data_IF_941291403581
#
_entry.id   IF_941291403581
#
_cell.length_a   1.000
_cell.length_b   1.000
_cell.length_c   1.000
_cell.angle_alpha   90.00
_cell.angle_beta   90.00
_cell.angle_gamma   90.00
#
_symmetry.space_group_name_H-M   'P 1'
#
loop_
_entity.id
_entity.type
_entity.pdbx_description
1 polymer ?
#
# COMPACT_ATOMS: atom_id res chain seq x y z
N UNK A 1 -63.10 -52.08 12.86
CA UNK A 1 -62.10 -51.67 11.81
C UNK A 1 -61.68 -50.66 12.29
N UNK A 2 -60.28 -50.52 12.35
CA UNK A 2 -58.84 -49.40 12.87
C UNK A 2 -58.20 -49.17 11.95
N UNK A 3 -58.48 -48.01 11.08
CA UNK A 3 -57.98 -47.11 9.99
C UNK A 3 -56.45 -46.67 10.91
N UNK A 4 -54.89 -47.04 10.60
CA UNK A 4 -53.93 -46.76 10.84
C UNK A 4 -53.28 -45.61 9.66
N UNK A 5 -53.38 -44.26 9.77
CA UNK A 5 -52.76 -43.38 8.72
C UNK A 5 -51.41 -43.20 8.90
N UNK A 6 -49.95 -43.35 8.19
CA UNK A 6 -49.10 -43.47 7.98
C UNK A 6 -48.85 -41.96 7.72
N UNK A 7 -48.10 -41.27 8.18
CA UNK A 7 -47.77 -40.04 7.73
C UNK A 7 -46.41 -40.00 7.14
N UNK A 8 -46.06 -39.54 5.97
CA UNK A 8 -45.01 -39.95 5.05
C UNK A 8 -43.88 -38.31 5.33
N UNK A 9 -42.38 -38.23 5.96
CA UNK A 9 -42.31 -36.97 6.56
C UNK A 9 -41.12 -36.98 4.75
N UNK A 10 -41.04 -36.39 3.94
CA UNK A 10 -40.51 -36.07 2.83
C UNK A 10 -39.49 -35.04 3.84
N UNK A 11 -38.11 -35.21 3.96
CA UNK A 11 -36.86 -34.87 4.12
C UNK A 11 -36.81 -33.70 2.63
N UNK A 12 -36.66 -32.64 2.76
CA UNK A 12 -36.27 -31.42 1.78
C UNK A 12 -34.79 -31.98 1.64
N UNK A 13 -33.88 -31.96 1.02
CA UNK A 13 -32.15 -31.81 1.13
C UNK A 13 -32.30 -30.52 -0.04
N UNK A 14 -31.58 -29.65 1.26
CA UNK A 14 -31.09 -28.39 0.52
C UNK A 14 -29.70 -28.61 0.16
N UNK A 15 -29.59 -28.53 -1.12
CA UNK A 15 -28.31 -28.87 -2.09
C UNK A 15 -27.78 -26.89 -1.55
N UNK A 16 -26.66 -26.96 -0.68
CA UNK A 16 -25.74 -26.25 -0.49
C UNK A 16 -25.32 -25.47 -1.64
N UNK A 17 -25.01 -24.66 -2.45
CA UNK A 17 -24.16 -23.89 -3.21
C UNK A 17 -23.19 -24.07 -2.64
N UNK A 18 -22.19 -24.45 -3.20
CA UNK A 18 -21.08 -24.54 -2.96
C UNK A 18 -20.46 -23.07 -3.50
N UNK A 19 -20.28 -22.27 -3.06
CA UNK A 19 -19.23 -21.12 -3.25
C UNK A 19 -17.87 -21.47 -3.31
N UNK A 20 -17.70 -21.56 -5.14
CA UNK A 20 -16.12 -21.83 -5.21
C UNK A 20 -15.20 -21.19 -4.14
N UNK A 21 -14.41 -20.82 -3.29
CA UNK A 21 -13.61 -20.17 -2.60
C UNK A 21 -12.44 -20.09 -3.64
N UNK A 22 -12.62 -19.01 -4.62
CA UNK A 22 -11.63 -18.24 -5.32
C UNK A 22 -10.39 -18.54 -4.64
N UNK A 23 -9.31 -19.34 -4.54
CA UNK A 23 -8.15 -19.51 -4.02
C UNK A 23 -7.48 -17.84 -4.38
N UNK A 24 -7.18 -17.63 -3.12
CA UNK A 24 -6.22 -16.04 -2.96
C UNK A 24 -5.01 -17.08 -3.10
N UNK A 25 -3.94 -15.35 -4.13
CA UNK A 25 -2.86 -16.22 -4.40
C UNK A 25 -1.57 -14.94 -3.28
N UNK A 26 -0.74 -16.24 -2.93
CA UNK A 26 -0.05 -15.26 -2.44
C UNK A 26 1.14 -14.82 -3.05
N UNK A 27 1.29 -13.15 -2.68
CA UNK A 27 1.75 -12.65 -3.40
C UNK A 27 3.52 -12.48 -1.73
N UNK A 28 3.46 -12.22 -0.59
CA UNK A 28 4.55 -11.73 0.25
C UNK A 28 3.93 -12.66 1.50
N UNK A 29 5.16 -13.21 2.09
CA UNK A 29 4.84 -13.43 3.60
C UNK A 29 5.65 -13.47 4.50
N UNK A 30 5.76 -12.33 5.84
CA UNK A 30 6.32 -11.75 6.53
C UNK A 30 6.26 -12.42 8.02
N UNK A 31 7.38 -12.55 9.26
CA UNK A 31 6.90 -12.59 10.29
C UNK A 31 6.83 -11.53 11.49
N UNK A 32 6.18 -10.85 11.58
CA UNK A 32 6.41 -9.31 12.68
C UNK A 32 6.14 -9.75 13.76
N UNK A 33 6.95 -9.36 14.42
CA UNK A 33 6.90 -8.97 16.18
C UNK A 33 6.10 -7.79 16.58
N UNK A 34 4.90 -8.02 17.12
CA UNK A 34 3.84 -6.78 17.32
C UNK A 34 3.70 -7.30 19.55
N UNK A 35 4.22 -6.45 19.85
CA UNK A 35 3.97 -6.18 21.61
C UNK A 35 4.72 -7.57 22.08
N UNK A 36 6.52 -7.83 21.50
CA UNK A 36 6.02 -9.51 22.00
C UNK A 36 6.02 -10.40 21.01
N UNK A 37 4.76 -11.03 20.61
CA UNK A 37 4.07 -11.52 20.22
C UNK A 37 4.79 -11.78 18.44
N UNK A 38 4.77 -12.85 18.13
CA UNK A 38 5.03 -13.09 16.57
C UNK A 38 3.68 -13.37 15.98
N UNK A 39 3.64 -12.43 14.97
CA UNK A 39 2.72 -12.53 13.95
C UNK A 39 2.77 -13.31 12.40
N UNK A 40 1.88 -13.43 11.72
CA UNK A 40 2.35 -13.64 10.19
C UNK A 40 1.05 -13.02 9.56
N UNK A 41 1.91 -11.97 8.90
CA UNK A 41 1.42 -10.75 7.93
C UNK A 41 1.66 -11.52 6.45
N UNK A 42 0.85 -11.51 5.42
CA UNK A 42 -0.02 -11.84 4.13
C UNK A 42 -0.04 -11.27 3.34
N UNK A 43 0.73 -10.94 2.16
CA UNK A 43 0.00 -9.98 1.27
C UNK A 43 -0.77 -11.42 0.04
N UNK A 44 -1.88 -10.81 -0.66
CA UNK A 44 -2.67 -12.10 -0.65
C UNK A 44 -3.10 -11.24 -2.07
N UNK A 45 -3.59 -11.53 -3.64
CA UNK A 45 -3.82 -11.16 -4.26
C UNK A 45 -5.31 -12.07 -4.14
N UNK A 46 -6.50 -11.71 -4.26
CA UNK A 46 -7.70 -12.32 -3.96
C UNK A 46 -8.21 -13.04 -5.35
N UNK A 47 -7.73 -12.68 -6.87
CA UNK A 47 -8.00 -13.87 -7.44
C UNK A 47 -6.02 -13.71 -8.31
N UNK A 48 -6.07 -14.81 -9.48
CA UNK A 48 -4.53 -14.87 -9.89
C UNK A 48 -4.49 -13.34 -10.26
N UNK A 49 -3.36 -12.32 -9.79
CA UNK A 49 -3.14 -11.10 -10.66
C UNK A 49 -2.55 -11.02 -11.95
N UNK A 50 -2.88 -9.38 -12.94
CA UNK A 50 -2.52 -9.50 -14.20
C UNK A 50 -1.10 -9.13 -14.31
N UNK A 51 -0.46 -9.08 -15.20
CA UNK A 51 1.13 -8.50 -15.63
C UNK A 51 0.75 -7.28 -16.05
N UNK A 52 1.52 -6.14 -14.84
CA UNK A 52 1.19 -4.92 -15.53
C UNK A 52 2.83 -4.36 -15.28
N UNK A 53 3.05 -3.18 -16.35
CA UNK A 53 3.67 -2.62 -16.30
C UNK A 53 4.75 -3.27 -16.96
N UNK A 54 4.61 -3.96 -18.18
CA UNK A 54 6.07 -5.18 -18.93
C UNK A 54 5.80 -4.49 -20.18
N UNK A 55 5.59 -3.76 -20.95
CA UNK A 55 5.56 -3.24 -21.80
C UNK A 55 5.62 -1.81 -22.22
N UNK A 56 7.01 -1.37 -22.03
CA UNK A 56 7.40 -0.14 -23.11
C UNK A 56 8.89 -0.29 -23.13
N UNK A 57 9.31 0.43 -24.59
CA UNK A 57 10.90 0.59 -24.59
C UNK A 57 10.86 2.13 -23.91
N UNK A 58 10.99 1.98 -22.09
CA UNK A 58 11.08 2.71 -21.11
C UNK A 58 10.59 2.21 -20.17
N UNK A 59 10.10 2.44 -18.81
CA UNK A 59 9.00 3.09 -17.76
C UNK A 59 8.60 3.95 -18.45
N UNK A 60 7.23 4.21 -18.61
CA UNK A 60 6.35 4.89 -18.72
C UNK A 60 5.97 5.82 -17.52
N UNK A 61 6.03 6.94 -17.38
CA UNK A 61 5.57 7.94 -15.93
C UNK A 61 4.73 7.11 -14.81
N UNK A 62 3.47 6.45 -15.83
CA UNK A 62 2.44 5.90 -14.95
C UNK A 62 3.22 4.54 -14.09
N UNK A 63 4.17 3.52 -14.53
CA UNK A 63 4.79 2.85 -14.27
C UNK A 63 6.05 2.61 -13.45
N UNK A 64 6.73 4.32 -12.86
CA UNK A 64 7.81 4.19 -12.16
C UNK A 64 6.72 3.59 -10.60
N UNK A 65 7.92 2.98 -10.18
CA UNK A 65 7.76 1.95 -9.12
C UNK A 65 7.11 1.31 -9.36
N UNK A 66 6.22 0.95 -10.13
CA UNK A 66 5.44 -0.28 -10.24
C UNK A 66 6.30 -1.15 -11.98
N UNK A 67 6.99 -1.00 -12.40
CA UNK A 67 7.90 -2.05 -13.37
C UNK A 67 7.59 -3.30 -12.97
N UNK A 68 7.31 -3.73 -14.55
CA UNK A 68 7.23 -5.40 -14.54
C UNK A 68 6.30 -5.94 -13.18
N UNK A 69 5.35 -5.09 -13.23
CA UNK A 69 4.17 -5.58 -12.07
C UNK A 69 3.28 -6.39 -11.97
N UNK A 70 2.57 -6.88 -10.79
CA UNK A 70 1.74 -7.74 -10.75
C UNK A 70 0.33 -6.37 -10.01
N UNK A 71 -0.82 -6.62 -10.89
CA UNK A 71 -2.20 -5.50 -10.91
C UNK A 71 -3.06 -6.69 -10.11
N UNK A 72 -3.88 -6.24 -9.31
CA UNK A 72 -5.59 -6.88 -8.94
C UNK A 72 -5.62 -6.51 -7.66
N UNK A 73 -6.57 -7.20 -7.32
CA UNK A 73 -7.31 -6.60 -6.05
C UNK A 73 -6.24 -7.32 -4.55
N UNK A 74 -5.68 -6.72 -3.73
CA UNK A 74 -4.77 -7.23 -3.20
C UNK A 74 -5.49 -6.90 -1.57
N UNK A 75 -4.87 -7.95 -0.80
CA UNK A 75 -5.27 -7.80 0.64
C UNK A 75 -4.25 -8.11 1.40
N UNK A 76 -4.08 -7.48 2.54
CA UNK A 76 -3.03 -7.81 4.22
C UNK A 76 -3.78 -8.52 5.19
N UNK A 77 -3.30 -9.74 5.13
CA UNK A 77 -3.88 -10.52 6.17
C UNK A 77 -2.91 -10.57 7.08
N UNK A 78 -3.65 -10.68 7.99
CA UNK A 78 -2.82 -10.47 9.87
C UNK A 78 -3.17 -11.53 10.32
N UNK A 79 -2.31 -12.80 10.67
CA UNK A 79 -2.50 -14.17 11.70
C UNK A 79 -1.99 -14.14 12.96
N UNK A 80 -3.07 -14.05 13.96
CA UNK A 80 -2.41 -14.00 15.59
C UNK A 80 -2.50 -15.50 16.21
N UNK A 81 -2.25 -15.58 17.12
CA UNK A 81 -2.05 -17.16 17.87
C UNK A 81 -3.51 -16.62 18.97
N UNK A 82 -4.72 -17.84 18.12
CA UNK A 82 -5.89 -17.26 19.06
C UNK A 82 -7.03 -16.36 18.59
N UNK A 83 -6.41 -15.93 17.88
CA UNK A 83 -7.51 -15.30 16.59
C UNK A 83 -7.94 -15.08 15.50
N UNK A 84 -9.19 -14.75 14.80
CA UNK A 84 -9.16 -14.72 13.74
C UNK A 84 -8.27 -13.98 13.07
N UNK A 85 -8.40 -14.34 11.57
CA UNK A 85 -7.51 -13.61 10.86
C UNK A 85 -7.81 -12.27 10.08
N UNK A 86 -7.46 -11.07 10.74
CA UNK A 86 -7.84 -9.82 10.06
C UNK A 86 -6.96 -10.03 8.81
N UNK A 87 -7.81 -9.27 7.95
CA UNK A 87 -7.93 -9.02 6.65
C UNK A 87 -8.05 -6.99 6.66
N UNK A 88 -7.06 -6.49 6.10
CA UNK A 88 -7.61 -5.07 5.25
C UNK A 88 -7.21 -4.86 3.74
N UNK A 89 -8.17 -4.87 3.21
CA UNK A 89 -8.71 -4.46 1.65
C UNK A 89 -7.60 -3.28 1.21
N UNK A 90 -6.53 -3.92 0.68
CA UNK A 90 -5.26 -2.56 -0.34
C UNK A 90 -5.86 -1.93 -1.39
N UNK A 91 -6.48 -2.55 -2.51
CA UNK A 91 -6.78 -2.11 -3.55
C UNK A 91 -7.57 -0.69 -3.15
N UNK A 92 -8.12 -0.03 -2.12
CA UNK A 92 -9.04 1.28 -2.35
C UNK A 92 -8.09 2.28 -2.19
N UNK A 93 -6.66 1.76 -1.42
CA UNK A 93 -5.85 3.36 -1.54
C UNK A 93 -5.00 3.46 -2.86
N UNK A 94 -5.09 2.61 -3.86
CA UNK A 94 -4.55 3.04 -5.24
C UNK A 94 -5.25 3.86 -5.64
N UNK A 95 -6.03 4.71 -5.55
CA UNK A 95 -6.74 5.76 -6.41
C UNK A 95 -8.09 6.16 -7.23
N UNK A 96 -8.11 6.08 -7.92
CA UNK A 96 -9.48 5.94 -8.64
C UNK A 96 -9.36 4.50 -9.57
N UNK A 97 -10.90 4.20 -9.94
CA UNK A 97 -10.76 2.87 -10.49
C UNK A 97 -10.42 3.23 -12.23
N UNK A 98 -9.26 2.41 -13.09
CA UNK A 98 -9.23 2.58 -14.68
C UNK A 98 -10.59 3.20 -15.16
N UNK A 99 -10.52 3.41 -16.53
CA UNK A 99 -11.98 3.07 -17.12
C UNK A 99 -12.58 1.93 -17.45
N UNK A 100 -14.14 1.50 -17.13
CA UNK A 100 -13.95 0.25 -17.29
C UNK A 100 -14.39 -0.75 -15.97
N UNK A 101 -13.46 -0.40 -14.88
CA UNK A 101 -13.38 -0.98 -13.90
C UNK A 101 -14.13 -0.74 -12.78
N UNK A 102 -15.04 -1.43 -11.49
CA UNK A 102 -15.77 -1.21 -10.66
C UNK A 102 -15.17 -0.96 -9.63
N UNK A 103 -14.00 -0.66 -9.72
CA UNK A 103 -13.39 -0.41 -8.45
C UNK A 103 -11.12 -0.06 -8.52
N UNK A 104 -10.93 0.35 -7.70
CA UNK A 104 -9.69 0.33 -7.66
C UNK A 104 -9.18 -1.03 -7.67
N UNK A 105 -7.36 -0.88 -8.58
CA UNK A 105 -6.89 -1.91 -8.60
C UNK A 105 -5.64 -1.40 -7.54
N UNK A 106 -4.76 -2.84 -7.17
CA UNK A 106 -3.74 -2.38 -6.65
C UNK A 106 -2.38 -3.01 -7.36
N UNK A 107 -1.32 -2.42 -7.36
CA UNK A 107 -0.04 -2.62 -8.09
C UNK A 107 1.21 -2.67 -7.54
N UNK A 108 1.96 -3.79 -7.53
CA UNK A 108 2.74 -4.02 -6.78
C UNK A 108 4.12 -4.39 -7.76
N UNK A 109 4.88 -3.58 -7.75
CA UNK A 109 6.42 -3.96 -8.22
C UNK A 109 6.85 -5.42 -8.48
N UNK A 110 6.80 -6.11 -9.36
CA UNK A 110 6.92 -7.71 -9.16
C UNK A 110 8.04 -7.97 -9.48
N UNK A 111 9.21 -8.03 -10.32
CA UNK A 111 10.65 -8.30 -10.25
C UNK A 111 11.57 -7.53 -11.03
N UNK A 112 12.90 -7.36 -10.73
CA UNK A 112 14.09 -6.46 -11.16
C UNK A 112 14.60 -7.16 -12.58
N UNK A 113 14.43 -6.73 -13.90
CA UNK A 113 15.20 -7.18 -15.35
C UNK A 113 17.16 -6.88 -14.89
N UNK A 114 17.71 -7.86 -15.27
CA UNK A 114 18.69 -8.47 -15.38
C UNK A 114 19.23 -7.73 -16.42
N UNK A 115 20.76 -7.41 -16.56
CA UNK A 115 21.62 -6.76 -17.79
C UNK A 115 21.19 -7.93 -19.14
N UNK A 116 20.61 -7.33 -20.04
CA UNK A 116 20.08 -8.02 -21.50
C UNK A 116 18.92 -8.48 -21.51
N UNK A 117 18.06 -8.60 -20.51
CA UNK A 117 16.44 -8.82 -20.50
C UNK A 117 15.50 -7.69 -21.66
N UNK A 118 16.27 -6.78 -22.01
CA UNK A 118 15.69 -5.99 -23.15
C UNK A 118 15.96 -6.33 -24.59
N UNK A 119 16.78 -6.80 -24.42
CA UNK A 119 17.10 -7.75 -26.22
C UNK A 119 16.37 -8.90 -26.46
N UNK A 120 15.52 -9.29 -25.30
CA UNK A 120 14.65 -10.51 -25.54
C UNK A 120 13.39 -10.26 -25.72
N UNK A 121 13.12 -11.45 -26.98
CA UNK A 121 11.70 -11.03 -27.44
C UNK A 121 10.63 -10.84 -25.80
N UNK A 122 9.31 -10.17 -25.82
CA UNK A 122 8.48 -9.80 -24.85
C UNK A 122 8.17 -10.91 -24.33
N UNK A 123 7.75 -12.03 -24.87
CA UNK A 123 7.48 -13.25 -24.06
C UNK A 123 8.28 -14.30 -23.52
N UNK A 124 9.50 -14.19 -24.05
CA UNK A 124 10.58 -14.57 -23.57
C UNK A 124 11.24 -13.84 -22.04
N UNK A 125 10.94 -11.97 -22.15
CA UNK A 125 11.66 -11.75 -21.13
C UNK A 125 10.50 -11.27 -19.92
N UNK A 126 9.43 -11.68 -20.54
CA UNK A 126 7.89 -12.18 -18.61
C UNK A 126 8.58 -13.95 -18.71
N UNK A 127 8.97 -14.36 -19.12
CA UNK A 127 9.30 -16.04 -18.22
C UNK A 127 10.53 -15.88 -17.82
N UNK A 128 11.50 -15.20 -18.35
CA UNK A 128 12.37 -14.94 -17.30
C UNK A 128 12.55 -14.34 -16.46
N UNK A 129 11.73 -13.25 -16.02
CA UNK A 129 11.70 -12.42 -15.17
C UNK A 129 10.50 -13.00 -13.80
N UNK A 130 9.77 -13.96 -14.57
CA UNK A 130 8.47 -14.67 -13.72
C UNK A 130 9.09 -15.83 -13.05
N UNK A 131 10.70 -16.16 -13.41
CA UNK A 131 11.04 -17.63 -12.90
C UNK A 131 11.97 -16.68 -11.77
N UNK A 132 12.51 -15.09 -11.45
CA UNK A 132 13.30 -14.97 -10.27
C UNK A 132 12.07 -14.59 -9.17
N UNK A 133 13.18 -14.33 -8.10
CA UNK A 133 12.35 -13.34 -7.03
C UNK A 133 11.54 -12.81 -7.31
N UNK A 134 10.64 -12.44 -6.18
CA UNK A 134 9.72 -11.04 -6.63
C UNK A 134 10.25 -10.17 -5.86
N UNK A 135 10.16 -8.70 -5.87
CA UNK A 135 10.54 -7.61 -5.36
C UNK A 135 9.62 -7.92 -4.14
N UNK A 136 9.84 -7.28 -2.79
CA UNK A 136 9.89 -7.12 -1.49
C UNK A 136 8.84 -5.72 -1.32
N UNK A 137 7.76 -6.27 -1.04
CA UNK A 137 7.00 -5.08 -1.06
C UNK A 137 6.69 -4.83 0.37
N UNK A 138 6.38 -5.50 1.40
CA UNK A 138 6.59 -5.56 2.91
C UNK A 138 7.95 -5.30 3.53
N UNK A 139 8.54 -4.54 3.11
CA UNK A 139 9.87 -3.99 3.70
C UNK A 139 9.46 -3.04 4.98
N UNK A 140 9.30 -4.26 5.95
CA UNK A 140 9.56 -3.46 7.70
C UNK A 140 10.16 -2.57 8.13
N UNK A 141 10.13 -1.38 8.72
CA UNK A 141 10.57 -0.65 9.31
C UNK A 141 9.82 0.22 10.87
N UNK A 142 10.36 0.85 11.59
CA UNK A 142 9.80 1.23 12.87
C UNK A 142 9.70 2.99 12.19
N UNK A 143 8.79 3.45 12.00
CA UNK A 143 8.72 4.59 10.65
C UNK A 143 7.95 5.76 11.86
N UNK A 144 7.30 5.47 13.00
CA UNK A 144 6.23 5.89 14.20
C UNK A 144 7.55 6.22 15.64
N UNK A 145 9.03 5.59 14.89
CA UNK A 145 9.42 5.89 16.18
C UNK A 145 9.39 5.18 17.68
N UNK A 146 8.53 3.77 17.74
CA UNK A 146 7.88 3.57 18.87
C UNK A 146 9.20 2.38 19.70
N UNK A 147 10.42 2.34 18.55
CA UNK A 147 10.79 0.82 18.83
C UNK A 147 10.47 -0.66 18.11
N UNK A 148 9.39 -0.24 17.57
CA UNK A 148 8.87 -1.84 17.01
C UNK A 148 8.70 -1.74 15.36
N UNK A 149 9.85 -2.55 14.53
CA UNK A 149 9.54 -2.51 13.13
C UNK A 149 8.16 -3.13 12.35
N UNK A 150 7.01 -2.58 12.80
CA UNK A 150 5.81 -3.76 12.51
C UNK A 150 5.53 -2.60 11.32
N UNK A 151 5.86 -1.73 10.67
CA UNK A 151 5.28 -0.84 9.83
C UNK A 151 5.93 -1.26 8.36
N UNK A 152 5.29 -0.82 6.92
CA UNK A 152 5.83 -0.79 5.89
C UNK A 152 5.54 0.08 5.08
N UNK A 153 6.20 0.77 4.22
CA UNK A 153 6.09 1.71 3.25
C UNK A 153 5.09 0.99 1.82
N UNK A 154 3.80 1.11 1.37
CA UNK A 154 3.54 0.88 0.37
C UNK A 154 2.53 2.17 -1.06
N UNK A 155 3.79 2.08 -1.81
CA UNK A 155 3.28 3.28 -2.49
C UNK A 155 2.04 2.55 -3.37
N UNK A 156 1.27 3.65 -3.29
CA UNK A 156 0.27 3.45 -4.30
C UNK A 156 -0.49 4.13 -5.49
N UNK A 157 0.33 5.63 -5.71
CA UNK A 157 0.17 6.03 -6.85
C UNK A 157 1.73 6.00 -7.67
N UNK A 158 1.76 6.46 -8.81
CA UNK A 158 2.66 7.60 -9.56
C UNK A 158 2.06 8.16 -10.88
N UNK A 159 1.87 9.37 -10.59
CA UNK A 159 1.45 10.64 -11.72
C UNK A 159 2.87 11.34 -12.19
N UNK A 160 2.40 11.96 -13.26
CA UNK A 160 3.75 12.37 -13.62
C UNK A 160 4.84 11.57 -13.49
N UNK A 161 6.25 12.15 -14.04
CA UNK A 161 7.24 11.37 -14.03
C UNK A 161 7.85 12.22 -12.91
N UNK A 162 8.21 10.69 -12.08
CA UNK A 162 9.34 11.31 -10.66
C UNK A 162 7.69 11.79 -9.47
N UNK A 163 6.91 11.70 -9.74
CA UNK A 163 5.97 12.14 -8.25
C UNK A 163 5.42 10.69 -8.35
N UNK A 164 5.67 9.84 -6.76
CA UNK A 164 4.98 8.93 -6.15
C UNK A 164 4.09 9.01 -5.34
N UNK A 165 3.34 8.01 -5.01
CA UNK A 165 2.71 8.55 -3.24
C UNK A 165 2.68 6.95 -2.79
N UNK A 166 2.84 7.08 -1.67
CA UNK A 166 3.19 6.13 -0.77
C UNK A 166 2.04 6.27 0.46
N UNK A 167 1.24 5.04 1.04
CA UNK A 167 1.09 5.28 2.24
C UNK A 167 1.76 4.52 3.50
N UNK A 168 2.05 4.65 4.62
CA UNK A 168 2.19 3.45 5.77
C UNK A 168 1.46 2.77 6.42
N UNK A 169 1.53 1.39 6.03
CA UNK A 169 0.79 0.46 6.56
C UNK A 169 1.47 -0.16 7.70
N UNK A 170 0.18 -0.33 8.66
CA UNK A 170 0.89 -1.06 9.99
C UNK A 170 -0.60 -1.13 10.71
N UNK A 171 0.49 -1.29 12.19
CA UNK A 171 -0.25 -1.62 13.51
C UNK A 171 -0.77 -0.51 14.19
N UNK A 172 -2.64 0.25 14.61
CA UNK A 172 -2.88 1.11 14.76
C UNK A 172 -3.02 0.91 16.12
N UNK A 173 -2.23 2.15 17.19
CA UNK A 173 -1.98 1.75 18.48
C UNK A 173 -3.13 1.85 19.22
N UNK A 174 -4.20 2.32 18.99
CA UNK A 174 -5.00 2.38 19.50
C UNK A 174 -6.50 1.25 20.02
N UNK A 175 -6.31 0.50 18.53
CA UNK A 175 -7.09 -0.71 19.04
C UNK A 175 -6.61 -2.02 18.76
N UNK A 176 -5.10 -1.69 18.12
CA UNK A 176 -4.27 -2.79 17.60
C UNK A 176 -4.64 -3.58 16.38
N UNK A 177 -5.53 -2.86 15.39
CA UNK A 177 -5.81 -3.23 13.87
C UNK A 177 -4.67 -2.69 12.77
N UNK A 178 -4.59 -3.79 11.86
CA UNK A 178 -3.98 -3.14 11.11
C UNK A 178 -5.10 -2.40 10.15
N UNK A 179 -4.16 -1.26 9.25
CA UNK A 179 -4.49 0.12 8.49
C UNK A 179 -3.39 0.73 7.60
N UNK A 180 -3.66 1.41 6.71
CA UNK A 180 -3.15 2.33 6.30
C UNK A 180 -3.36 4.04 7.03
N UNK A 181 -2.22 4.05 7.98
CA UNK A 181 -1.82 5.05 9.27
C UNK A 181 -1.73 6.43 8.51
N UNK A 182 -2.77 7.16 9.72
CA UNK A 182 -3.24 8.88 9.17
C UNK A 182 -1.72 9.35 10.33
N UNK A 183 -2.36 10.65 10.47
CA UNK A 183 -1.55 11.83 11.21
C UNK A 183 -2.70 11.61 12.71
N UNK A 184 -2.07 12.13 14.08
CA UNK A 184 -2.83 11.79 15.54
C UNK A 184 -3.74 12.83 15.19
N UNK A 185 -4.08 13.43 14.70
CA UNK A 185 -5.41 15.00 13.84
C UNK A 185 -6.05 13.90 12.92
N UNK A 186 -5.66 13.68 12.28
CA UNK A 186 -6.36 12.92 11.46
C UNK A 186 -6.35 11.51 11.30
N UNK A 187 -6.81 10.38 12.20
CA UNK A 187 -6.39 9.24 12.18
C UNK A 187 -6.99 7.98 11.67
N UNK A 188 -8.12 8.65 10.56
CA UNK A 188 -8.88 8.04 10.23
C UNK A 188 -8.62 8.21 8.35
N UNK A 189 -7.43 9.31 8.06
CA UNK A 189 -7.24 9.68 6.96
C UNK A 189 -5.53 8.92 6.64
N UNK A 190 -5.69 8.50 5.52
CA UNK A 190 -3.94 8.21 5.83
C UNK A 190 -3.31 9.27 5.50
N UNK A 191 -2.01 9.23 5.75
CA UNK A 191 -0.64 10.23 5.72
C UNK A 191 -0.33 9.53 4.69
N UNK A 192 -0.44 10.64 3.27
CA UNK A 192 0.32 9.77 1.98
C UNK A 192 1.40 11.25 1.98
N UNK A 193 3.06 10.54 1.34
CA UNK A 193 3.58 11.04 0.87
C UNK A 193 4.71 10.49 0.44
N UNK A 194 5.31 10.89 -0.49
CA UNK A 194 6.57 10.20 -1.33
C UNK A 194 7.48 9.38 -0.69
N UNK A 195 7.99 8.43 -1.08
CA UNK A 195 8.32 7.05 -0.64
C UNK A 195 9.80 7.56 -0.03
N UNK A 196 10.34 8.88 -0.78
CA UNK A 196 11.72 9.55 -0.63
C UNK A 196 11.45 10.02 1.48
N UNK A 197 10.25 10.87 1.51
CA UNK A 197 9.85 11.09 2.68
C UNK A 197 9.78 10.34 4.02
N UNK A 198 9.25 8.94 3.25
CA UNK A 198 9.25 7.96 3.99
C UNK A 198 10.32 7.39 4.63
N UNK A 199 11.52 7.18 3.67
CA UNK A 199 12.85 6.63 4.13
C UNK A 199 13.30 7.76 4.94
N UNK A 200 13.41 9.12 4.72
CA UNK A 200 14.15 10.01 5.95
C UNK A 200 13.41 9.72 7.00
N UNK A 201 11.46 9.83 7.29
CA UNK A 201 11.35 9.55 8.57
C UNK A 201 11.95 8.37 9.68
N UNK A 202 11.92 7.39 8.43
CA UNK A 202 12.32 6.09 9.17
C UNK A 202 13.86 6.41 9.44
N UNK A 203 14.67 7.53 9.25
CA UNK A 203 15.99 7.60 9.94
C UNK A 203 15.79 8.77 10.86
N UNK A 204 14.73 9.26 10.83
CA UNK A 204 15.26 10.68 11.87
C UNK A 204 13.58 10.74 12.19
N UNK A 205 12.83 10.92 13.67
CA UNK A 205 11.46 10.88 13.66
C UNK A 205 11.15 12.36 13.56
N UNK A 206 11.70 13.45 13.73
CA UNK A 206 11.15 14.41 13.11
C UNK A 206 12.27 15.07 11.55
N UNK A 207 11.26 15.00 10.71
CA UNK A 207 11.93 15.75 9.06
C UNK A 207 11.19 16.94 8.86
N UNK A 208 11.91 17.81 7.82
CA UNK A 208 11.59 18.91 6.90
C UNK A 208 12.21 18.57 5.47
N UNK A 209 11.05 18.67 4.56
CA UNK A 209 10.87 17.99 3.61
C UNK A 209 10.46 19.60 2.40
N UNK A 210 11.36 19.73 1.52
CA UNK A 210 11.13 20.80 0.81
C UNK A 210 10.14 20.20 -0.75
N UNK A 211 9.34 20.34 -0.80
CA UNK A 211 8.28 19.51 -1.64
C UNK A 211 7.98 20.44 -3.14
N UNK A 212 8.04 21.39 -2.86
CA UNK A 212 8.37 22.48 -4.27
C UNK A 212 9.07 23.75 -3.66
N UNK A 213 10.35 24.04 -4.28
CA UNK A 213 10.94 25.02 -3.83
C UNK A 213 10.30 26.46 -4.48
N UNK A 214 11.50 27.54 -3.78
CA UNK A 214 10.99 28.80 -4.43
C UNK A 214 11.46 28.70 -6.06
N UNK A 215 10.82 29.03 -7.09
CA UNK A 215 11.04 29.33 -8.07
C UNK A 215 11.13 28.01 -8.89
N UNK A 216 10.50 27.14 -8.26
CA UNK A 216 10.15 26.11 -9.39
C UNK A 216 9.06 25.81 -10.03
N UNK A 217 9.26 26.05 -11.08
CA UNK A 217 8.32 26.03 -12.37
C UNK A 217 7.68 27.56 -12.47
N UNK A 218 8.42 28.36 -11.88
CA UNK A 218 7.76 29.66 -11.73
C UNK A 218 6.54 30.02 -10.72
N UNK A 219 6.93 28.86 -9.49
CA UNK A 219 6.22 29.20 -8.56
C UNK A 219 6.80 30.29 -7.61
N UNK A 220 5.66 31.37 -7.43
CA UNK A 220 5.90 31.87 -5.92
C UNK A 220 5.77 31.65 -4.77
N UNK A 221 5.53 30.64 -4.52
CA UNK A 221 5.64 29.57 -2.96
C UNK A 221 6.33 28.86 -3.08
N UNK A 222 6.88 28.71 -1.63
CA UNK A 222 7.63 27.41 -1.56
C UNK A 222 6.72 26.22 -0.37
N UNK A 223 6.82 25.13 -0.78
CA UNK A 223 5.66 24.12 -0.28
C UNK A 223 6.99 23.18 1.09
N UNK A 224 6.25 23.21 2.04
CA UNK A 224 7.28 22.44 3.25
C UNK A 224 6.28 21.58 3.96
N UNK A 225 6.84 20.59 3.49
CA UNK A 225 5.86 19.22 4.58
C UNK A 225 7.13 19.06 6.01
N UNK A 226 6.41 19.21 7.23
CA UNK A 226 7.21 18.65 8.33
C UNK A 226 6.31 17.70 8.77
N UNK A 227 7.32 16.38 9.18
CA UNK A 227 6.49 15.47 9.68
C UNK A 227 7.50 15.43 10.88
N UNK A 228 6.66 15.06 12.20
CA UNK A 228 7.30 14.62 13.95
C UNK A 228 6.33 13.00 13.79
N UNK A 229 7.04 12.18 14.63
CA UNK A 229 6.67 10.90 15.29
C UNK A 229 7.06 11.05 16.60
N UNK A 230 6.14 11.11 17.06
CA UNK A 230 6.11 11.07 18.85
C UNK A 230 5.58 9.79 19.37
N UNK A 231 5.11 10.15 20.71
CA UNK A 231 4.71 8.96 21.53
C UNK A 231 3.16 9.22 21.19
N UNK A 232 2.59 10.20 20.52
CA UNK A 232 1.11 9.91 20.33
C UNK A 232 0.81 9.46 18.67
N UNK A 233 1.96 9.56 18.40
CA UNK A 233 1.96 9.06 16.80
C UNK A 233 2.37 9.51 15.59
N UNK A 234 2.17 9.71 14.64
CA UNK A 234 2.18 10.66 13.40
C UNK A 234 1.81 12.49 13.55
N UNK A 235 2.84 13.31 13.43
CA UNK A 235 1.76 14.77 12.75
C UNK A 235 2.62 15.04 11.78
N UNK A 236 2.20 15.59 11.26
CA UNK A 236 2.14 16.26 9.57
C UNK A 236 1.86 17.73 9.27
N UNK A 237 2.37 18.48 9.01
CA UNK A 237 1.94 20.27 8.33
C UNK A 237 2.30 20.41 7.22
N UNK A 238 1.55 20.77 6.23
CA UNK A 238 1.80 21.44 5.04
C UNK A 238 1.88 22.76 4.96
N UNK A 239 3.21 23.24 5.44
CA UNK A 239 3.60 25.10 5.49
C UNK A 239 3.68 25.70 3.72
N UNK A 240 3.20 26.97 3.39
CA UNK A 240 3.16 27.73 2.40
C UNK A 240 3.77 29.02 2.68
N UNK A 241 4.68 29.12 2.06
CA UNK A 241 5.96 30.20 2.45
C UNK A 241 5.71 31.24 1.22
N UNK A 242 5.55 32.47 1.14
CA UNK A 242 5.79 33.35 -0.07
C UNK A 242 7.01 32.77 -0.43
N UNK A 243 7.81 33.49 -1.29
CA UNK A 243 8.81 33.78 -2.28
C UNK A 243 9.22 35.18 -2.32
N UNK A 244 10.62 35.19 -2.04
CA UNK A 244 11.52 36.59 -2.14
C UNK A 244 12.73 36.38 -2.88
N UNK A 245 12.69 37.53 -3.58
CA UNK A 245 14.14 37.14 -4.56
C UNK A 245 15.47 36.72 -3.99
N UNK A 246 15.50 36.36 -2.62
CA UNK A 246 16.79 35.67 -1.96
C UNK A 246 15.93 34.54 -1.39
N UNK A 247 14.73 33.99 -1.61
CA UNK A 247 14.36 32.43 -1.60
C UNK A 247 12.76 32.61 -0.41
N UNK A 248 13.01 31.21 0.33
CA UNK A 248 11.92 31.69 1.44
C UNK A 248 11.41 32.83 2.35
N UNK A 249 10.11 33.48 1.94
CA UNK A 249 9.87 34.83 2.75
C UNK A 249 8.80 33.72 3.81
N UNK A 250 7.94 34.95 4.06
CA UNK A 250 6.98 35.04 4.96
C UNK A 250 6.26 34.00 4.94
N UNK A 251 5.63 32.91 6.38
CA UNK A 251 4.35 32.04 6.22
C UNK A 251 3.31 32.76 5.97
N UNK A 252 2.51 32.04 4.28
CA UNK A 252 0.96 32.33 4.25
C UNK A 252 0.01 31.37 4.68
N UNK A 253 0.35 29.93 4.71
CA UNK A 253 -0.40 29.33 5.31
C UNK A 253 0.13 27.95 5.83
N UNK A 254 -0.57 27.98 6.70
CA UNK A 254 -0.07 26.17 7.47
C UNK A 254 -1.18 25.04 7.49
N UNK A 255 -1.37 23.94 6.87
CA UNK A 255 -2.23 22.93 6.79
C UNK A 255 -1.65 21.97 7.81
N UNK A 256 -3.04 21.20 8.92
CA UNK A 256 -2.25 20.34 9.75
C UNK A 256 -2.88 18.99 8.83
N UNK A 257 -2.32 17.84 8.41
CA UNK A 257 -2.61 17.23 7.30
C UNK A 257 -3.26 15.33 7.69
#
# INVERSE_FOLDING_TARGET
MWLRTWLTVGGVLVAGTGVARSRSVLREEVRVKVDGVTERWRLEWRAPPELACFETEGISCPCEGFAQGERGELELARSRPGRPVERLPLSPLFGRPAPGEASPQAMLRGWVPAKGDEALPLNARRQALQRRERVRAMVLGDYDHDGQSREFVLQTESYGCGMREAVLIGVDRRDGRVRALGTAEHPDTPLVLEPETWALLRGSARIESVETPCGDHGSEQERVLRVLADEKGLHATSELYACTETGRGALVSSEVL
#
